data_IF_166040974199
#
_entry.id   IF_166040974199
#
_cell.length_a   1.000
_cell.length_b   1.000
_cell.length_c   1.000
_cell.angle_alpha   90.00
_cell.angle_beta   90.00
_cell.angle_gamma   90.00
#
_symmetry.space_group_name_H-M   'P 1'
#
loop_
_entity.id
_entity.type
_entity.pdbx_description
1 polymer ?
#
# COMPACT_ATOMS: atom_id res chain seq x y z
N UNK A 1 -88.70 -34.00 -4.66
CA UNK A 1 -87.18 -34.00 -4.99
C UNK A 1 -86.74 -32.68 -5.04
N UNK A 2 -85.92 -32.61 -4.32
CA UNK A 2 -84.53 -31.51 -4.22
C UNK A 2 -83.49 -31.89 -4.50
N UNK A 3 -83.03 -31.44 -6.00
CA UNK A 3 -81.79 -31.70 -5.97
C UNK A 3 -80.73 -30.47 -5.81
N UNK A 4 -79.48 -31.17 -4.87
CA UNK A 4 -78.31 -30.76 -4.38
C UNK A 4 -77.77 -30.89 -5.39
N UNK A 5 -76.75 -29.56 -5.89
CA UNK A 5 -75.87 -29.09 -6.52
C UNK A 5 -74.80 -28.90 -5.11
N UNK A 6 -73.60 -29.84 -5.66
CA UNK A 6 -72.27 -29.75 -4.69
C UNK A 6 -71.38 -28.73 -5.67
N UNK A 7 -71.06 -28.16 -5.39
CA UNK A 7 -70.00 -26.66 -5.90
C UNK A 7 -68.36 -27.10 -5.22
N UNK A 8 -67.99 -27.62 -6.27
CA UNK A 8 -66.44 -28.30 -6.37
C UNK A 8 -65.50 -26.92 -6.14
N UNK A 9 -65.23 -26.42 -5.24
CA UNK A 9 -64.03 -24.89 -5.01
C UNK A 9 -62.66 -25.60 -5.52
N UNK A 10 -62.10 -25.66 -6.58
CA UNK A 10 -60.49 -25.59 -6.43
C UNK A 10 -59.66 -24.60 -5.91
N UNK A 11 -58.90 -25.47 -5.49
CA UNK A 11 -57.54 -24.79 -4.40
C UNK A 11 -56.95 -24.80 -5.34
N UNK A 12 -56.37 -23.24 -5.83
CA UNK A 12 -54.90 -23.12 -6.98
C UNK A 12 -54.01 -23.17 -5.86
N UNK A 13 -53.29 -23.72 -5.65
CA UNK A 13 -52.05 -23.68 -4.59
C UNK A 13 -50.77 -22.86 -5.78
N UNK A 14 -50.87 -21.99 -5.25
CA UNK A 14 -49.17 -20.89 -5.69
C UNK A 14 -48.57 -21.57 -5.23
N UNK A 15 -47.55 -22.41 -5.77
CA UNK A 15 -46.00 -22.66 -5.85
C UNK A 15 -45.22 -21.43 -5.75
N UNK A 16 -45.29 -20.82 -4.64
CA UNK A 16 -43.68 -19.95 -4.84
C UNK A 16 -42.27 -20.65 -4.63
N UNK A 17 -41.94 -20.92 -5.45
CA UNK A 17 -40.61 -21.17 -6.26
C UNK A 17 -39.68 -20.31 -5.12
N UNK A 18 -38.84 -20.66 -4.10
CA UNK A 18 -38.17 -20.17 -3.22
C UNK A 18 -36.39 -20.25 -4.07
N UNK A 19 -36.47 -19.31 -5.10
CA UNK A 19 -35.05 -20.19 -5.21
C UNK A 19 -33.77 -19.75 -4.40
N UNK A 20 -33.03 -20.90 -4.72
CA UNK A 20 -32.13 -20.98 -3.57
C UNK A 20 -31.43 -19.27 -3.40
N UNK A 21 -30.95 -19.17 -2.12
CA UNK A 21 -30.44 -17.92 -1.81
C UNK A 21 -28.78 -18.68 -2.70
N UNK A 22 -28.05 -18.21 -3.41
CA UNK A 22 -26.87 -18.70 -4.11
C UNK A 22 -25.78 -17.80 -2.58
N UNK A 23 -25.16 -18.42 -1.91
CA UNK A 23 -24.22 -18.03 -0.74
C UNK A 23 -23.33 -17.00 -1.38
N UNK A 24 -22.95 -16.05 -1.06
CA UNK A 24 -22.39 -14.72 -2.00
C UNK A 24 -20.55 -15.94 -1.86
N UNK A 25 -19.73 -15.15 -2.40
CA UNK A 25 -18.47 -15.51 -2.47
C UNK A 25 -17.68 -14.72 -1.45
N UNK A 26 -17.24 -15.62 -0.97
CA UNK A 26 -16.06 -15.40 0.37
C UNK A 26 -14.87 -14.61 0.33
N UNK A 27 -14.37 -13.34 0.05
CA UNK A 27 -13.02 -13.10 0.00
C UNK A 27 -12.51 -12.58 1.37
N UNK A 28 -11.16 -13.04 1.27
CA UNK A 28 -10.77 -12.96 2.49
C UNK A 28 -9.42 -11.53 1.92
N UNK A 29 -9.54 -10.17 2.37
CA UNK A 29 -8.50 -9.37 2.12
C UNK A 29 -7.34 -9.38 3.59
N UNK A 30 -6.51 -10.04 3.33
CA UNK A 30 -4.89 -9.23 3.30
C UNK A 30 -4.37 -8.10 3.40
N UNK A 31 -4.18 -7.39 5.02
CA UNK A 31 -3.82 -6.14 5.14
C UNK A 31 -2.26 -6.24 5.92
N UNK A 32 -1.18 -5.42 5.66
CA UNK A 32 -0.01 -5.55 6.23
C UNK A 32 -0.12 -4.61 7.74
N UNK A 33 -0.69 -4.04 7.78
CA UNK A 33 -0.77 -2.42 8.41
C UNK A 33 -1.98 -3.03 9.58
N UNK A 34 -1.68 -1.90 10.71
CA UNK A 34 -2.80 -2.08 11.52
C UNK A 34 -4.44 -1.36 11.35
N UNK A 35 -5.36 -1.92 11.78
CA UNK A 35 -6.77 -1.57 11.10
C UNK A 35 -6.76 0.05 11.25
N UNK A 36 -6.17 0.60 12.20
CA UNK A 36 -6.44 1.92 11.84
C UNK A 36 -5.38 2.57 11.20
N UNK A 37 -4.64 1.95 10.35
CA UNK A 37 -3.60 3.20 9.72
C UNK A 37 -4.62 3.01 8.48
N UNK A 38 -4.41 4.08 7.81
CA UNK A 38 -5.24 5.03 6.73
C UNK A 38 -5.50 3.83 5.10
N UNK A 39 -5.01 3.48 5.00
CA UNK A 39 -4.50 2.27 4.07
C UNK A 39 -5.60 1.14 4.45
N UNK A 40 -5.39 0.30 5.57
CA UNK A 40 -6.44 -0.66 6.14
C UNK A 40 -7.96 0.24 6.47
N UNK A 41 -8.12 1.24 6.84
CA UNK A 41 -9.26 1.71 6.68
C UNK A 41 -9.90 1.92 5.38
N UNK A 42 -9.66 2.57 4.46
CA UNK A 42 -9.59 2.56 3.14
C UNK A 42 -9.90 1.08 2.23
N UNK A 43 -9.23 0.11 2.70
CA UNK A 43 -9.63 -1.33 2.40
C UNK A 43 -10.74 -2.13 2.87
N UNK A 44 -10.96 -1.50 4.26
CA UNK A 44 -11.98 -2.13 4.78
C UNK A 44 -13.86 -1.41 4.48
N UNK A 45 -13.67 0.20 4.03
CA UNK A 45 -14.41 0.96 3.38
C UNK A 45 -14.59 0.26 1.92
N UNK A 46 -13.72 0.00 1.22
CA UNK A 46 -13.88 -0.66 0.18
C UNK A 46 -14.43 -1.99 -0.02
N UNK A 47 -14.21 -2.77 1.19
CA UNK A 47 -14.59 -4.22 1.40
C UNK A 47 -16.04 -3.77 1.50
N UNK A 48 -16.47 -2.97 2.68
CA UNK A 48 -17.78 -2.35 2.92
C UNK A 48 -18.86 -2.43 1.54
N UNK A 49 -18.09 -1.05 0.76
CA UNK A 49 -18.66 -0.84 -0.83
C UNK A 49 -19.37 -1.97 -1.23
N UNK A 50 -18.11 -3.02 -1.48
CA UNK A 50 -18.38 -4.12 -2.60
C UNK A 50 -19.15 -4.80 -2.06
N UNK A 51 -19.00 -5.77 -0.89
CA UNK A 51 -20.09 -6.56 -0.25
C UNK A 51 -21.54 -5.54 -0.28
N UNK A 52 -22.00 -4.51 0.24
CA UNK A 52 -23.17 -3.94 0.07
C UNK A 52 -23.13 -3.84 -1.66
N UNK A 53 -22.67 -2.84 -2.54
CA UNK A 53 -23.37 -2.99 -3.83
C UNK A 53 -23.00 -4.16 -4.65
N UNK A 54 -22.70 -5.33 -4.29
CA UNK A 54 -23.31 -6.38 -4.81
C UNK A 54 -24.62 -7.56 -3.98
N UNK A 55 -24.58 -6.37 -3.48
CA UNK A 55 -26.03 -7.13 -1.92
C UNK A 55 -25.68 -8.47 -1.57
N UNK A 56 -24.43 -9.06 -1.19
CA UNK A 56 -23.95 -9.29 -0.59
C UNK A 56 -23.31 -10.86 -1.44
N UNK A 57 -23.09 -11.01 -3.24
CA UNK A 57 -23.35 -11.48 -3.93
C UNK A 57 -21.31 -11.62 -3.90
N UNK A 58 -20.66 -10.93 -3.44
CA UNK A 58 -19.55 -10.90 -2.50
C UNK A 58 -19.30 -10.40 -1.54
N UNK A 59 -18.71 -11.08 -0.29
CA UNK A 59 -18.78 -10.83 1.15
C UNK A 59 -16.96 -10.56 1.04
N UNK A 60 -16.90 -9.48 1.34
CA UNK A 60 -15.23 -9.25 1.81
C UNK A 60 -14.64 -9.30 3.37
N UNK A 61 -14.45 -9.91 3.47
CA UNK A 61 -13.54 -9.88 5.19
C UNK A 61 -12.04 -9.13 5.10
N UNK A 62 -11.87 -8.20 5.96
CA UNK A 62 -10.70 -7.94 6.31
C UNK A 62 -10.08 -8.31 7.19
N UNK A 63 -8.67 -8.39 7.23
CA UNK A 63 -7.53 -9.11 7.76
C UNK A 63 -6.39 -8.05 7.79
N UNK A 64 -6.40 -7.11 8.84
CA UNK A 64 -5.27 -6.39 8.88
C UNK A 64 -4.20 -6.59 9.87
N UNK A 65 -2.73 -6.15 10.12
CA UNK A 65 -1.75 -6.58 10.90
C UNK A 65 -1.65 -7.67 10.70
N UNK A 66 -1.18 -8.29 9.04
CA UNK A 66 -0.55 -9.34 9.01
C UNK A 66 -1.06 -10.60 9.43
N UNK A 67 -2.22 -10.64 10.10
CA UNK A 67 -3.28 -11.66 10.57
C UNK A 67 -3.43 -13.04 9.81
N UNK A 68 -3.66 -12.55 8.44
CA UNK A 68 -4.05 -13.76 7.55
C UNK A 68 -2.80 -14.42 6.94
N UNK A 69 -1.55 -13.18 6.53
CA UNK A 69 -0.40 -13.21 5.74
C UNK A 69 0.23 -12.35 6.18
N UNK A 70 1.54 -12.94 6.68
CA UNK A 70 2.57 -11.60 6.70
C UNK A 70 2.75 -10.80 5.30
N UNK A 71 3.28 -8.90 5.98
CA UNK A 71 3.18 -8.20 4.53
C UNK A 71 4.23 -8.75 3.36
N UNK A 72 4.97 -9.28 3.62
CA UNK A 72 5.50 -9.70 2.37
C UNK A 72 5.20 -11.02 1.36
N UNK A 73 4.25 -11.57 1.97
CA UNK A 73 3.79 -12.93 1.31
C UNK A 73 2.40 -12.57 0.75
N UNK A 74 2.01 -11.70 1.23
CA UNK A 74 0.23 -11.26 0.93
C UNK A 74 0.23 -11.05 -1.40
N UNK A 75 1.20 -10.58 -1.50
CA UNK A 75 1.14 -10.60 -2.91
C UNK A 75 1.27 -11.67 -4.11
N UNK A 76 2.53 -12.66 -3.62
CA UNK A 76 2.54 -14.00 -3.69
C UNK A 76 0.85 -14.67 -3.38
N UNK A 77 0.45 -14.48 -2.20
CA UNK A 77 -0.95 -15.25 -2.17
C UNK A 77 -2.01 -15.23 -3.03
N UNK A 78 -2.08 -13.78 -3.52
CA UNK A 78 -3.45 -13.70 -4.33
C UNK A 78 -2.76 -14.05 -5.56
N UNK A 79 -1.55 -13.95 -6.00
CA UNK A 79 -0.78 -14.49 -7.06
C UNK A 79 -1.43 -15.81 -7.72
N UNK A 80 -0.85 -16.91 -6.27
CA UNK A 80 -1.38 -17.80 -6.80
C UNK A 80 -2.95 -18.51 -6.25
N UNK A 81 -3.67 -17.58 -5.98
CA UNK A 81 -4.60 -17.64 -5.38
C UNK A 81 -5.16 -18.15 -4.45
N UNK A 82 -5.06 -17.96 -3.42
CA UNK A 82 -4.34 -18.84 -1.98
C UNK A 82 -5.77 -17.47 -1.66
N UNK A 83 -5.59 -16.54 -1.72
CA UNK A 83 -6.75 -15.69 -1.50
C UNK A 83 -7.39 -14.74 -2.81
N UNK A 84 -8.26 -14.10 -3.02
CA UNK A 84 -9.10 -13.61 -3.98
C UNK A 84 -8.48 -12.22 -4.30
N UNK A 85 -8.19 -11.51 -2.95
CA UNK A 85 -7.74 -9.92 -3.13
C UNK A 85 -6.62 -9.61 -1.88
N UNK A 86 -6.06 -9.11 -2.11
CA UNK A 86 -4.72 -8.15 -1.20
C UNK A 86 -4.22 -6.67 -1.15
N UNK A 87 -4.00 -6.37 -0.53
CA UNK A 87 -3.31 -5.28 -0.39
C UNK A 87 -2.01 -5.25 -0.09
N UNK A 88 -0.95 -4.37 -0.92
CA UNK A 88 0.40 -4.89 -0.95
C UNK A 88 1.44 -3.56 -1.40
N UNK A 89 2.44 -2.96 -0.73
CA UNK A 89 3.37 -2.07 -0.71
C UNK A 89 4.05 -2.88 -2.19
N UNK A 90 4.20 -2.54 -3.65
CA UNK A 90 4.85 -2.90 -4.45
C UNK A 90 6.28 -3.37 -4.88
N UNK A 91 7.18 -1.75 -4.18
CA UNK A 91 8.00 -2.21 -3.90
C UNK A 91 8.71 -2.46 -3.09
N UNK A 92 8.68 -3.72 -2.09
CA UNK A 92 9.17 -4.67 -1.50
C UNK A 92 8.82 -5.34 -2.26
N UNK A 93 8.96 -5.74 -4.06
CA UNK A 93 9.28 -7.04 -4.16
C UNK A 93 9.92 -6.19 -5.81
N UNK A 94 10.56 -5.26 -5.38
CA UNK A 94 11.81 -5.27 -6.40
C UNK A 94 12.93 -6.44 -7.00
N UNK A 95 13.35 -7.35 -5.98
CA UNK A 95 13.82 -8.63 -6.57
C UNK A 95 13.21 -9.16 -7.48
N UNK A 96 11.67 -9.08 -7.70
CA UNK A 96 11.21 -9.77 -8.70
C UNK A 96 11.26 -8.68 -10.50
N UNK A 97 11.40 -7.56 -10.26
CA UNK A 97 11.14 -6.80 -11.09
C UNK A 97 11.60 -5.40 -10.81
N UNK A 98 12.58 -4.83 -11.02
CA UNK A 98 13.21 -3.12 -10.92
C UNK A 98 12.03 -2.40 -11.30
N UNK A 99 11.06 -2.09 -11.75
CA UNK A 99 9.72 -1.39 -12.10
C UNK A 99 8.96 -1.16 -10.90
N UNK A 100 8.87 -2.63 -10.06
CA UNK A 100 8.30 -2.12 -9.12
C UNK A 100 8.40 -1.67 -7.78
N UNK A 101 10.11 -0.50 -8.05
CA UNK A 101 10.15 0.28 -7.29
C UNK A 101 9.91 1.78 -7.59
N UNK A 102 9.67 2.08 -8.70
CA UNK A 102 9.31 3.21 -9.54
C UNK A 102 9.30 4.18 -8.65
N UNK A 103 8.50 4.10 -7.41
CA UNK A 103 8.17 5.20 -6.34
C UNK A 103 8.67 4.91 -5.17
N UNK A 104 9.84 4.66 -5.39
CA UNK A 104 11.39 4.75 -4.29
C UNK A 104 12.23 4.76 -4.54
N UNK A 105 12.80 5.44 -6.01
CA UNK A 105 13.69 6.36 -6.08
C UNK A 105 13.84 8.26 -5.61
N UNK A 106 14.98 8.20 -5.11
CA UNK A 106 15.08 8.63 -3.88
C UNK A 106 15.27 10.63 -4.67
N UNK A 107 14.58 11.74 -4.15
CA UNK A 107 14.47 13.00 -4.91
C UNK A 107 14.14 12.93 -6.14
N UNK A 108 13.22 12.10 -6.72
CA UNK A 108 12.79 11.86 -8.14
C UNK A 108 11.68 12.99 -8.25
N UNK A 109 10.82 12.56 -7.14
CA UNK A 109 9.76 13.32 -6.52
C UNK A 109 9.29 13.47 -5.15
N UNK A 110 9.19 14.77 -4.87
CA UNK A 110 9.05 15.31 -3.46
C UNK A 110 7.64 15.76 -3.14
N UNK A 111 6.51 15.83 -3.80
CA UNK A 111 5.28 16.52 -3.94
C UNK A 111 4.14 15.22 -4.16
N UNK A 112 3.29 15.16 -4.00
CA UNK A 112 2.11 14.27 -4.02
C UNK A 112 1.49 15.07 -5.61
N UNK A 113 1.52 15.62 -6.30
CA UNK A 113 1.39 16.01 -7.63
C UNK A 113 2.51 16.22 -8.54
N UNK A 114 3.86 15.84 -8.11
CA UNK A 114 4.88 15.28 -8.97
C UNK A 114 4.82 13.52 -8.83
N UNK A 115 4.53 13.38 -7.66
CA UNK A 115 4.23 11.90 -7.90
C UNK A 115 3.04 11.05 -8.38
N UNK A 116 1.75 12.19 -8.78
CA UNK A 116 0.91 11.56 -9.12
C UNK A 116 1.65 11.81 -11.32
N UNK A 117 2.05 12.54 -11.30
CA UNK A 117 2.70 12.40 -12.53
C UNK A 117 3.62 11.35 -12.80
N UNK A 118 4.69 11.19 -12.30
CA UNK A 118 5.35 10.01 -11.95
C UNK A 118 4.51 8.51 -12.48
N UNK A 119 3.38 8.48 -11.37
CA UNK A 119 2.51 7.47 -11.65
C UNK A 119 1.78 7.31 -12.44
N UNK A 120 1.94 7.86 -13.01
CA UNK A 120 0.67 7.85 -14.65
C UNK A 120 1.80 7.53 -15.54
N UNK A 121 3.07 8.46 -15.81
CA UNK A 121 3.83 7.43 -16.32
C UNK A 121 4.47 5.91 -16.07
N UNK A 122 3.95 5.41 -14.81
CA UNK A 122 4.56 4.12 -14.60
C UNK A 122 3.54 3.26 -14.53
N UNK A 123 2.28 3.56 -14.44
CA UNK A 123 0.80 2.94 -14.50
C UNK A 123 1.02 1.75 -15.31
N UNK A 124 0.99 2.28 -16.69
CA UNK A 124 1.06 1.36 -18.41
C UNK A 124 2.28 0.06 -17.21
N UNK A 125 3.13 0.04 -17.05
CA UNK A 125 4.31 -1.09 -17.14
C UNK A 125 4.21 -1.83 -15.96
N UNK A 126 3.31 -1.34 -15.06
CA UNK A 126 3.20 -1.95 -13.34
C UNK A 126 1.93 -2.85 -13.86
N UNK A 127 1.15 -2.50 -14.49
CA UNK A 127 -0.39 -3.32 -14.94
C UNK A 127 0.05 -4.40 -15.60
N UNK A 128 0.79 -4.57 -16.72
CA UNK A 128 2.04 -5.27 -17.21
C UNK A 128 2.29 -6.51 -16.91
N UNK A 129 3.20 -5.95 -15.87
CA UNK A 129 3.99 -6.46 -15.24
C UNK A 129 3.26 -7.41 -14.60
N UNK A 130 1.91 -7.23 -13.60
CA UNK A 130 0.75 -7.26 -12.85
C UNK A 130 -0.03 -9.11 -13.53
N UNK A 131 -0.34 -8.11 -14.60
CA UNK A 131 -1.03 -9.20 -15.80
C UNK A 131 0.23 -10.24 -15.93
N UNK A 132 1.23 -10.24 -15.97
CA UNK A 132 2.01 -11.17 -16.37
C UNK A 132 2.27 -12.54 -15.08
N UNK A 133 1.74 -11.80 -14.18
CA UNK A 133 1.68 -12.17 -13.01
C UNK A 133 0.83 -12.77 -12.29
N UNK A 134 -0.17 -12.96 -13.05
CA UNK A 134 -2.07 -13.54 -12.86
C UNK A 134 -2.83 -12.25 -11.65
N UNK A 135 -2.24 -11.06 -11.55
CA UNK A 135 -2.93 -10.06 -10.93
C UNK A 135 -3.64 -9.29 -11.72
N UNK A 136 -4.44 -8.86 -11.24
CA UNK A 136 -5.01 -7.08 -11.90
C UNK A 136 -5.17 -6.32 -10.70
N UNK A 137 -4.45 -4.69 -10.75
CA UNK A 137 -4.64 -4.04 -9.82
C UNK A 137 -6.55 -3.30 -9.75
N UNK A 138 -6.80 -3.10 -8.63
CA UNK A 138 -7.93 -2.45 -8.57
C UNK A 138 -8.10 -0.64 -8.71
N UNK A 139 -6.91 -0.97 -7.54
CA UNK A 139 -6.64 0.78 -7.11
C UNK A 139 -5.38 0.76 -6.48
N UNK A 140 -5.18 2.26 -6.27
CA UNK A 140 -3.78 2.68 -5.50
C UNK A 140 -3.64 3.61 -4.92
N UNK A 141 -3.13 3.69 -3.80
CA UNK A 141 -2.73 4.71 -2.33
C UNK A 141 -1.84 5.02 -2.09
N UNK A 142 -1.47 6.53 -2.19
CA UNK A 142 0.03 6.67 -1.90
C UNK A 142 0.08 6.95 -0.19
N UNK A 143 1.60 6.54 -0.08
CA UNK A 143 2.04 7.08 1.27
C UNK A 143 2.38 8.41 1.56
N UNK A 144 1.76 9.06 2.68
CA UNK A 144 2.84 10.22 2.76
C UNK A 144 4.05 10.29 2.74
N UNK A 145 4.84 11.43 2.05
CA UNK A 145 6.39 11.69 1.66
C UNK A 145 7.51 11.10 2.95
N UNK A 146 8.91 10.33 2.54
CA UNK A 146 9.06 9.62 3.47
C UNK A 146 10.11 10.08 4.12
N UNK A 147 10.19 9.80 5.21
CA UNK A 147 11.46 11.57 6.18
C UNK A 147 12.47 10.51 7.01
N UNK A 148 13.38 10.64 7.19
CA UNK A 148 14.50 9.74 8.64
C UNK A 148 14.19 9.92 9.83
N UNK A 149 14.16 8.60 10.59
CA UNK A 149 14.60 8.58 11.65
C UNK A 149 15.47 8.40 12.23
N UNK A 150 15.48 8.91 13.79
CA UNK A 150 17.20 8.77 14.57
C UNK A 150 16.48 8.69 16.31
N UNK A 151 17.71 8.17 16.64
CA UNK A 151 17.57 8.12 18.05
C UNK A 151 18.28 8.98 18.79
N UNK A 152 18.92 9.97 17.93
CA UNK A 152 19.90 11.45 18.27
C UNK A 152 19.84 12.51 17.01
N UNK A 153 20.54 13.08 17.53
CA UNK A 153 20.73 14.31 16.28
C UNK A 153 21.85 13.85 15.17
N UNK A 154 21.25 14.06 13.68
CA UNK A 154 22.16 14.04 12.71
C UNK A 154 21.76 15.09 11.60
N UNK A 155 23.27 15.48 11.47
CA UNK A 155 23.56 16.62 10.85
C UNK A 155 24.33 16.25 9.49
N UNK A 156 24.77 14.99 9.07
CA UNK A 156 25.31 14.79 7.79
C UNK A 156 25.44 13.52 7.38
N UNK A 157 25.40 12.32 6.29
CA UNK A 157 25.33 11.03 6.22
C UNK A 157 27.01 10.05 7.20
N UNK A 158 27.76 10.80 7.91
CA UNK A 158 28.65 10.77 8.33
C UNK A 158 28.46 10.12 9.68
N UNK A 159 26.97 11.13 10.57
CA UNK A 159 26.82 10.86 11.95
C UNK A 159 25.71 9.18 11.84
N UNK A 160 25.31 8.96 10.60
CA UNK A 160 24.70 7.84 10.39
C UNK A 160 25.67 6.45 10.51
N UNK A 161 26.90 6.77 10.28
CA UNK A 161 27.49 5.15 10.34
C UNK A 161 27.58 4.41 11.28
N UNK A 162 27.26 3.28 10.60
CA UNK A 162 27.14 1.90 12.01
C UNK A 162 25.58 1.82 12.62
N UNK A 163 24.84 2.54 12.54
CA UNK A 163 23.35 2.84 12.88
C UNK A 163 22.85 1.66 12.80
N UNK A 164 21.93 0.67 13.39
CA UNK A 164 21.07 -0.27 12.92
C UNK A 164 19.92 0.12 12.59
N UNK A 165 19.81 -0.23 11.00
CA UNK A 165 18.52 0.50 9.78
C UNK A 165 17.42 -0.32 9.91
N UNK A 166 16.22 0.13 10.05
CA UNK A 166 15.81 -0.67 9.66
C UNK A 166 14.93 -0.54 8.25
N UNK A 167 14.89 -1.41 7.41
CA UNK A 167 15.21 -1.40 5.59
C UNK A 167 13.28 -1.95 5.70
N UNK A 168 12.79 -1.44 4.73
CA UNK A 168 11.39 -2.29 4.20
C UNK A 168 11.16 -2.73 2.35
N UNK A 169 12.18 -2.14 1.85
CA UNK A 169 12.82 -3.21 0.30
C UNK A 169 14.00 -2.58 0.12
N UNK A 170 14.28 -2.85 -1.11
CA UNK A 170 15.70 -3.02 -1.18
C UNK A 170 16.22 -1.20 -1.59
N UNK A 171 15.50 -0.70 -2.14
CA UNK A 171 15.77 0.73 -2.23
C UNK A 171 16.21 1.02 -0.61
N UNK A 172 15.14 0.84 0.34
CA UNK A 172 15.63 1.45 1.93
C UNK A 172 16.86 0.80 2.26
N UNK A 173 17.25 -0.43 1.75
CA UNK A 173 18.60 -1.22 2.34
C UNK A 173 19.60 -0.46 1.61
N UNK A 174 19.47 -0.30 0.21
CA UNK A 174 20.79 0.45 -0.65
C UNK A 174 20.92 1.62 -0.14
N UNK A 175 20.14 2.50 0.35
CA UNK A 175 20.27 3.84 1.11
C UNK A 175 21.06 3.49 2.31
N UNK A 176 20.78 2.62 3.55
CA UNK A 176 21.72 2.09 4.38
C UNK A 176 22.66 1.77 4.13
N UNK A 177 23.78 0.93 3.05
CA UNK A 177 24.46 0.52 2.45
C UNK A 177 25.18 1.62 2.51
N UNK A 178 24.82 2.78 1.24
CA UNK A 178 25.48 3.97 1.02
C UNK A 178 25.78 4.72 1.69
N UNK A 179 24.90 5.23 2.82
CA UNK A 179 25.15 6.01 4.13
C UNK A 179 25.89 5.04 5.36
N UNK A 180 26.55 4.08 5.14
CA UNK A 180 26.90 2.93 5.88
C UNK A 180 26.13 2.61 7.19
N UNK A 181 25.55 2.47 7.08
CA UNK A 181 24.17 2.16 8.22
C UNK A 181 23.98 0.71 8.15
N UNK A 182 23.42 -0.26 9.11
CA UNK A 182 23.16 -1.07 9.23
C UNK A 182 22.28 -1.98 8.59
N UNK A 183 21.68 -2.53 7.29
CA UNK A 183 20.13 -2.50 7.09
C UNK A 183 19.78 -4.07 7.96
N UNK A 184 18.58 -3.99 8.41
CA UNK A 184 17.70 -5.13 8.75
C UNK A 184 16.65 -5.09 8.35
N UNK A 185 16.19 -5.71 7.54
CA UNK A 185 14.81 -6.45 7.37
C UNK A 185 13.71 -6.41 8.35
N UNK A 186 12.52 -5.17 8.45
CA UNK A 186 11.44 -5.56 9.26
C UNK A 186 10.47 -5.25 8.52
N UNK A 187 9.39 -5.79 9.01
CA UNK A 187 8.15 -5.67 8.55
C UNK A 187 7.63 -4.62 9.15
N UNK A 188 5.99 -3.97 8.88
CA UNK A 188 5.73 -3.15 9.83
C UNK A 188 4.41 -3.53 11.01
N UNK A 189 4.73 -4.73 10.58
CA UNK A 189 4.10 -5.03 12.11
C UNK A 189 4.74 -5.35 13.27
N UNK A 190 6.15 -5.57 13.23
CA UNK A 190 7.39 -5.31 14.13
C UNK A 190 7.97 -4.46 13.91
N UNK A 191 7.48 -3.17 14.32
CA UNK A 191 8.53 -2.09 14.11
C UNK A 191 8.50 -1.70 15.32
N UNK A 192 7.73 -1.34 16.52
CA UNK A 192 7.43 -1.14 17.33
C UNK A 192 8.84 -1.90 18.64
N UNK A 193 8.34 -3.50 18.30
CA UNK A 193 9.22 -4.51 19.22
C UNK A 193 10.63 -4.30 18.71
N UNK A 194 11.27 -3.72 17.12
CA UNK A 194 12.39 -3.77 16.88
C UNK A 194 13.33 -2.91 17.48
N UNK A 195 12.52 -1.59 17.44
CA UNK A 195 13.18 -0.20 18.86
C UNK A 195 13.11 -0.10 19.92
N UNK A 196 11.98 -0.94 20.50
CA UNK A 196 12.24 -0.57 22.00
C UNK A 196 13.05 -2.43 22.02
N UNK A 197 13.87 -3.20 21.63
CA UNK A 197 14.77 -4.32 21.71
C UNK A 197 16.09 -3.75 20.97
N UNK A 198 16.20 -2.56 20.39
CA UNK A 198 17.78 -2.14 19.78
C UNK A 198 17.96 -2.79 18.65
N UNK A 199 17.09 -3.75 18.08
CA UNK A 199 17.10 -4.25 16.47
C UNK A 199 17.52 -3.14 15.82
N UNK A 200 16.72 -2.32 15.80
CA UNK A 200 17.05 -0.80 14.62
C UNK A 200 16.96 0.07 15.34
N UNK A 201 17.60 1.08 15.34
CA UNK A 201 18.07 2.43 16.16
C UNK A 201 17.85 3.77 14.66
N UNK A 202 17.67 3.62 13.66
CA UNK A 202 17.13 4.27 12.40
C UNK A 202 16.02 3.79 11.46
N UNK A 203 14.92 4.33 11.18
CA UNK A 203 14.68 3.96 9.71
C UNK A 203 14.32 5.36 8.56
N UNK A 204 13.90 5.28 7.37
CA UNK A 204 12.81 5.90 6.71
C UNK A 204 11.55 5.21 6.57
N UNK A 205 10.42 6.35 6.78
CA UNK A 205 9.24 6.18 6.43
C UNK A 205 8.35 7.16 6.37
N UNK A 206 7.42 7.01 6.51
CA UNK A 206 6.60 8.66 6.61
C UNK A 206 6.23 8.74 7.92
N UNK A 207 5.29 10.09 8.31
CA UNK A 207 5.03 10.47 9.07
C UNK A 207 3.73 9.21 9.65
N UNK A 208 3.17 8.96 8.96
CA UNK A 208 2.26 8.05 9.23
C UNK A 208 2.62 6.63 9.74
N UNK A 209 3.46 6.23 9.61
CA UNK A 209 4.50 4.87 10.01
C UNK A 209 4.67 5.06 11.66
N UNK A 210 5.68 6.09 11.65
CA UNK A 210 5.56 6.55 12.73
C UNK A 210 4.77 6.93 13.82
N UNK A 211 3.82 7.89 13.41
CA UNK A 211 2.60 8.10 14.18
C UNK A 211 2.01 6.50 14.72
N UNK A 212 1.19 5.95 13.68
CA UNK A 212 0.76 4.72 14.29
C UNK A 212 1.59 3.79 14.82
N UNK A 213 2.84 3.79 15.30
CA UNK A 213 4.19 2.33 15.55
C UNK A 213 4.44 3.45 17.03
N UNK A 214 3.60 4.63 17.07
CA UNK A 214 4.75 5.12 18.40
C UNK A 214 5.71 5.60 19.05
N UNK A 215 6.03 5.63 17.60
CA UNK A 215 7.99 5.23 17.45
C UNK A 215 9.12 6.62 18.43
N UNK A 216 8.24 7.27 18.66
CA UNK A 216 8.61 8.59 19.65
C UNK A 216 8.85 7.65 21.44
N UNK A 217 8.39 6.75 21.48
CA UNK A 217 9.02 5.67 22.41
C UNK A 217 10.42 5.25 22.49
N UNK A 218 11.05 5.41 21.30
CA UNK A 218 12.39 4.82 20.96
C UNK A 218 13.05 5.72 20.20
N UNK A 219 12.68 6.91 19.56
CA UNK A 219 12.92 7.49 18.65
C UNK A 219 12.66 8.79 19.07
N UNK A 220 13.99 9.60 19.19
CA UNK A 220 13.63 10.97 19.13
C UNK A 220 14.12 12.54 18.11
N UNK A 221 14.01 11.80 17.03
CA UNK A 221 14.37 13.00 15.82
C UNK A 221 13.58 12.19 14.51
N UNK A 222 13.14 13.41 13.89
CA UNK A 222 12.61 13.01 12.40
C UNK A 222 12.80 14.68 11.61
N UNK A 223 13.27 13.98 10.48
CA UNK A 223 14.08 14.70 9.67
C UNK A 223 12.96 14.39 7.91
N UNK A 224 11.93 15.20 7.66
CA UNK A 224 11.94 15.50 6.68
C UNK A 224 12.21 16.09 5.78
N UNK A 225 12.81 14.77 4.97
CA UNK A 225 13.55 14.88 3.70
C UNK A 225 12.81 14.82 2.38
N UNK A 226 11.71 13.72 2.61
CA UNK A 226 10.61 14.36 1.39
C UNK A 226 11.46 13.07 0.36
N UNK A 227 12.19 12.04 0.24
CA UNK A 227 12.75 11.17 -0.38
C UNK A 227 12.10 10.63 -0.95
N UNK A 228 10.69 10.02 -1.07
CA UNK A 228 9.57 9.60 -2.08
C UNK A 228 8.55 9.27 -1.74
N UNK A 229 7.44 8.94 -2.52
CA UNK A 229 6.23 9.06 -1.58
C UNK A 229 5.81 7.52 -2.42
N UNK A 230 6.13 6.20 -1.61
CA UNK A 230 5.56 5.18 -2.38
C UNK A 230 4.09 4.98 -2.25
N UNK A 231 3.89 3.36 -3.09
CA UNK A 231 2.07 3.32 -3.29
C UNK A 231 1.53 1.89 -2.69
N UNK A 232 0.80 1.98 -1.75
CA UNK A 232 -0.11 0.39 -1.70
C UNK A 232 -1.43 0.09 -2.92
N UNK A 233 -1.02 -1.36 -3.62
CA UNK A 233 -2.08 -1.54 -4.42
C UNK A 233 -2.42 -2.33 -3.69
N UNK A 234 -4.08 -1.91 -4.20
CA UNK A 234 -4.98 -3.39 -3.62
C UNK A 234 -4.78 -4.45 -5.07
N UNK A 235 -5.02 -5.64 -4.84
CA UNK A 235 -4.44 -6.60 -6.17
C UNK A 235 -5.70 -7.67 -6.11
N UNK A 236 -6.13 -8.11 -7.62
CA UNK A 236 -7.15 -9.42 -7.05
C UNK A 236 -6.59 -10.19 -8.27
N UNK A 237 -6.54 -11.42 -7.90
CA UNK A 237 -6.33 -12.81 -8.45
C UNK A 237 -6.90 -12.42 -10.42
N UNK A 238 -6.50 -12.88 -11.26
CA UNK A 238 -6.97 -12.92 -12.45
C UNK A 238 -7.81 -14.00 -12.86
N UNK A 239 -7.79 -15.17 -12.46
CA UNK A 239 -8.84 -16.44 -12.67
C UNK A 239 -10.13 -15.90 -11.67
N UNK A 240 -9.59 -15.46 -10.35
CA UNK A 240 -11.15 -15.10 -9.57
C UNK A 240 -11.77 -13.98 -10.35
N UNK A 241 -10.84 -13.12 -10.84
CA UNK A 241 -11.65 -11.69 -11.64
C UNK A 241 -12.25 -12.21 -12.75
N UNK A 242 -11.65 -13.42 -13.61
CA UNK A 242 -12.47 -13.94 -14.88
C UNK A 242 -13.87 -14.51 -14.04
N UNK A 243 -13.96 -14.67 -13.29
CA UNK A 243 -15.18 -15.62 -12.97
C UNK A 243 -16.32 -14.39 -12.44
N UNK A 244 -15.95 -13.38 -11.51
CA UNK A 244 -17.18 -12.37 -11.55
C UNK A 244 -17.59 -11.59 -12.90
N UNK A 245 -19.00 -11.65 -12.60
CA UNK A 245 -20.05 -11.19 -12.74
C UNK A 245 -19.44 -9.87 -14.02
N UNK A 246 -20.12 -9.22 -14.74
CA UNK A 246 -19.93 -7.81 -15.65
C UNK A 246 -20.76 -6.86 -14.41
N UNK A 247 -21.64 -7.28 -14.33
CA UNK A 247 -22.06 -6.33 -12.83
C UNK A 247 -21.87 -6.40 -12.17
N UNK A 248 -21.52 -7.43 -11.28
CA UNK A 248 -20.21 -7.39 -10.23
C UNK A 248 -18.83 -6.29 -10.33
N UNK A 249 -17.98 -6.75 -10.98
CA UNK A 249 -17.29 -6.13 -12.17
C UNK A 249 -16.95 -4.32 -11.95
N UNK A 250 -18.44 -3.71 -12.65
CA UNK A 250 -18.83 -2.59 -12.80
C UNK A 250 -18.90 -1.38 -10.80
N UNK A 251 -19.25 -2.93 -9.85
CA UNK A 251 -19.78 -2.23 -8.40
C UNK A 251 -18.48 -2.22 -7.68
N UNK A 252 -17.52 -3.11 -8.28
CA UNK A 252 -16.08 -3.35 -7.60
C UNK A 252 -15.25 -2.29 -7.93
N UNK A 253 -15.09 -1.57 -9.79
CA UNK A 253 -14.48 -0.79 -10.01
C UNK A 253 -14.87 0.35 -9.31
N UNK A 254 -15.92 0.97 -9.20
CA UNK A 254 -16.70 1.84 -8.79
C UNK A 254 -16.49 2.58 -7.31
N UNK A 255 -16.33 1.29 -6.80
CA UNK A 255 -15.88 0.95 -5.48
C UNK A 255 -14.13 1.22 -5.22
N UNK A 256 -13.56 0.53 -6.03
CA UNK A 256 -12.00 0.77 -6.20
C UNK A 256 -11.81 2.14 -6.42
N UNK A 257 -12.59 3.20 -7.48
CA UNK A 257 -12.20 4.44 -7.89
C UNK A 257 -12.66 5.80 -6.64
N UNK A 258 -13.57 5.15 -5.98
CA UNK A 258 -13.70 5.65 -4.47
C UNK A 258 -12.65 6.03 -3.27
N UNK A 259 -12.23 4.33 -3.43
CA UNK A 259 -11.40 4.38 -2.54
C UNK A 259 -9.94 4.62 -2.84
N UNK A 260 -9.26 4.69 -4.09
CA UNK A 260 -8.51 5.38 -4.51
C UNK A 260 -8.53 6.93 -4.02
N UNK A 261 -9.53 7.46 -4.52
CA UNK A 261 -9.83 9.08 -4.71
C UNK A 261 -9.69 9.40 -2.64
N UNK A 262 -10.64 8.93 -2.12
CA UNK A 262 -10.37 8.70 -0.50
C UNK A 262 -9.51 8.64 0.40
N UNK A 263 -8.78 7.16 -0.01
CA UNK A 263 -7.30 6.70 0.16
C UNK A 263 -6.20 8.29 0.33
N UNK A 264 -6.59 8.80 -1.29
CA UNK A 264 -5.09 9.55 -1.65
C UNK A 264 -5.73 11.33 -0.56
N UNK A 265 -6.81 11.38 -0.97
CA UNK A 265 -7.19 12.54 -0.07
C UNK A 265 -6.65 12.29 1.56
N UNK A 266 -6.97 11.12 2.57
CA UNK A 266 -6.31 10.79 3.68
C UNK A 266 -4.96 10.56 3.49
N UNK A 267 -4.19 10.57 2.78
CA UNK A 267 -2.93 10.70 2.34
C UNK A 267 -2.14 11.86 3.04
N UNK A 268 -2.78 12.75 2.09
CA UNK A 268 -2.53 14.33 2.37
C UNK A 268 -2.78 14.99 3.21
N UNK A 269 -3.43 14.47 4.07
CA UNK A 269 -4.50 15.16 5.07
C UNK A 269 -3.09 14.70 6.41
N UNK A 270 -3.32 12.88 6.29
CA UNK A 270 -2.44 12.62 7.27
C UNK A 270 -1.30 13.14 7.62
N UNK A 271 -0.16 13.34 6.42
CA UNK A 271 0.72 14.01 6.51
C UNK A 271 1.08 14.80 7.34
N UNK A 272 0.27 16.28 7.49
CA UNK A 272 0.61 16.94 8.38
C UNK A 272 0.05 17.03 9.88
N UNK A 273 -1.15 15.94 9.98
CA UNK A 273 -1.50 15.36 11.32
C UNK A 273 -0.41 14.26 12.32
N UNK A 274 0.20 13.53 11.19
CA UNK A 274 0.81 12.52 11.88
C UNK A 274 2.25 13.23 12.26
N UNK A 275 2.60 13.94 11.22
CA UNK A 275 4.16 15.14 11.95
C UNK A 275 3.81 16.09 13.21
N UNK A 276 2.47 16.58 13.64
CA UNK A 276 2.19 17.09 14.68
C UNK A 276 1.70 16.08 15.84
N UNK A 277 1.37 14.89 15.45
CA UNK A 277 1.20 13.72 16.51
C UNK A 277 2.50 13.28 16.84
N UNK A 278 3.90 13.28 16.40
CA UNK A 278 5.34 12.88 16.14
C UNK A 278 5.92 13.80 17.66
N UNK A 279 5.56 15.07 16.77
CA UNK A 279 6.17 16.30 17.61
C UNK A 279 5.32 16.10 19.29
N UNK A 280 4.23 15.96 18.81
CA UNK A 280 3.26 15.90 20.12
C UNK A 280 3.65 14.88 21.29
N UNK A 281 4.25 13.46 20.57
CA UNK A 281 4.71 12.79 21.21
C UNK A 281 6.29 12.75 21.94
N UNK A 282 6.59 14.08 21.47
CA UNK A 282 8.18 14.21 22.17
C UNK A 282 9.24 14.39 21.16
N UNK A 283 8.67 13.99 20.35
CA UNK A 283 9.88 14.05 18.97
C UNK A 283 10.51 15.31 18.34
N UNK A 284 11.74 15.81 18.54
CA UNK A 284 12.18 16.97 17.27
C UNK A 284 11.64 16.74 15.71
N UNK A 285 10.78 17.26 15.08
CA UNK A 285 10.31 16.94 14.10
C UNK A 285 10.76 18.26 13.04
N UNK A 286 11.89 18.09 11.83
CA UNK A 286 12.13 19.54 11.50
C UNK A 286 12.49 18.93 10.49
N UNK A 287 13.13 20.01 8.98
CA UNK A 287 13.65 19.84 7.91
C UNK A 287 15.23 19.09 8.44
N UNK A 288 15.76 18.48 7.19
CA UNK A 288 17.25 18.11 7.39
C UNK A 288 17.77 19.61 6.88
N UNK A 289 19.04 19.53 7.56
CA UNK A 289 19.81 20.89 7.35
C UNK A 289 20.62 20.65 6.14
N UNK A 290 21.45 21.94 5.33
CA UNK A 290 21.48 21.93 4.09
C UNK A 290 23.19 20.50 3.59
N UNK A 291 23.76 20.47 4.94
CA UNK A 291 24.73 19.14 4.56
C UNK A 291 23.78 17.96 4.63
N UNK A 292 23.35 17.89 5.55
CA UNK A 292 22.34 16.20 4.90
C UNK A 292 21.87 16.36 4.03
N UNK A 293 20.72 17.29 3.86
CA UNK A 293 20.26 17.27 2.65
C UNK A 293 21.05 17.28 1.03
N UNK A 294 22.24 17.68 1.18
CA UNK A 294 23.45 17.82 0.76
C UNK A 294 23.96 16.34 -0.03
N UNK A 295 24.45 15.53 1.17
CA UNK A 295 24.79 14.27 0.98
C UNK A 295 24.02 13.23 0.79
N UNK A 296 22.48 13.54 1.02
CA UNK A 296 21.55 12.49 0.38
C UNK A 296 21.33 12.78 -0.71
N UNK A 297 21.26 13.60 -1.11
CA UNK A 297 21.34 13.82 -2.67
C UNK A 297 22.10 13.52 -3.47
N UNK A 298 23.38 12.73 -3.20
CA UNK A 298 24.25 12.38 -3.83
C UNK A 298 24.30 11.08 -3.76
N UNK A 299 23.61 10.57 -2.53
CA UNK A 299 23.08 9.10 -2.40
C UNK A 299 21.92 9.10 -2.96
N UNK A 300 20.99 9.75 -3.40
CA UNK A 300 19.75 9.39 -4.00
C UNK A 300 20.28 9.43 -5.61
N UNK A 301 21.29 10.56 -6.06
CA UNK A 301 21.87 10.06 -7.61
C UNK A 301 22.88 8.81 -7.77
N UNK A 302 22.82 8.16 -6.97
CA UNK A 302 23.75 7.12 -7.15
C UNK A 302 22.17 6.10 -7.55
N UNK A 303 21.63 6.13 -6.29
CA UNK A 303 20.17 4.88 -6.54
C UNK A 303 19.83 5.70 -7.49
N UNK A 304 19.52 6.23 -8.33
CA UNK A 304 18.55 6.93 -8.93
C UNK A 304 19.37 5.94 -10.42
N UNK A 305 20.47 5.86 -10.59
CA UNK A 305 21.13 5.88 -11.50
C UNK A 305 21.21 4.27 -12.16
N UNK A 306 21.19 3.29 -10.57
CA UNK A 306 21.58 2.27 -10.11
C UNK A 306 19.78 1.64 -10.56
N UNK A 307 18.69 2.20 -10.76
CA UNK A 307 17.40 2.21 -10.77
C UNK A 307 17.29 2.25 -12.07
N UNK A 308 17.79 3.07 -13.00
CA UNK A 308 17.78 3.23 -13.95
C UNK A 308 18.78 1.83 -15.07
N UNK A 309 19.56 1.40 -14.72
CA UNK A 309 20.05 0.43 -15.12
C UNK A 309 19.31 -1.09 -14.98
N UNK A 310 18.64 -1.41 -13.79
CA UNK A 310 17.95 -2.40 -13.28
C UNK A 310 16.56 -2.29 -14.24
N UNK A 311 16.62 -1.19 -13.99
CA UNK A 311 14.95 -1.08 -14.73
C UNK A 311 15.25 -1.26 -16.32
N UNK A 312 16.12 -0.68 -17.10
CA UNK A 312 16.18 -0.88 -18.78
C UNK A 312 15.36 0.03 -19.41
N UNK A 313 15.32 -0.38 -20.18
CA UNK A 313 14.57 0.54 -21.54
C UNK A 313 13.06 0.94 -21.02
N UNK A 314 12.37 0.17 -19.88
CA UNK A 314 11.17 0.22 -19.67
C UNK A 314 11.36 1.61 -18.56
N UNK A 315 12.65 1.45 -17.76
CA UNK A 315 12.90 2.76 -16.66
C UNK A 315 13.07 3.86 -17.26
N UNK A 316 13.90 3.48 -18.41
CA UNK A 316 13.77 5.32 -19.25
C UNK A 316 12.81 5.23 -19.83
N UNK A 317 11.56 4.47 -20.01
CA UNK A 317 10.73 4.84 -20.74
C UNK A 317 9.77 5.91 -19.68
N UNK A 318 9.86 5.18 -18.58
CA UNK A 318 8.73 5.47 -17.15
C UNK A 318 9.70 7.23 -17.03
N UNK A 319 10.71 7.68 -16.72
CA UNK A 319 11.06 8.47 -16.85
C UNK A 319 10.85 9.69 -18.16
N UNK A 320 11.39 9.13 -18.67
CA UNK A 320 10.76 10.17 -20.58
C UNK A 320 10.03 10.77 -20.52
N UNK A 321 8.90 10.12 -20.51
CA UNK A 321 6.84 10.10 -20.09
C UNK A 321 6.93 11.10 -18.80
N UNK A 322 7.27 11.15 -17.73
CA UNK A 322 7.45 11.69 -16.58
C UNK A 322 7.67 13.29 -16.99
N UNK A 323 9.42 13.60 -17.45
CA UNK A 323 9.47 14.77 -18.06
C UNK A 323 8.99 14.97 -18.60
N UNK A 324 8.25 14.95 -19.96
CA UNK A 324 7.25 15.06 -20.72
C UNK A 324 6.33 15.89 -20.20
N UNK A 325 5.37 15.22 -19.43
CA UNK A 325 4.52 15.87 -18.25
C UNK A 325 4.88 17.01 -17.32
N UNK A 326 6.06 17.51 -17.00
CA UNK A 326 6.06 18.75 -16.32
C UNK A 326 5.82 19.84 -17.18
#
# INVERSE_FOLDING_TARGET
MKKMTTTCVALAATAMMTLPAMAGEKWDLPMAYSGSNFHSVTGAEFANCVTTGTGGDIEITTHPSGSLFAGGDIKRAVQTGQVPIGERLLSGHQNESAIFGWDSIPFLVSSFDEHEKLYAAALPHVQELLAEQNMTMLYSVPWPPQGLYFNKEVNSVADMEGLKFRSYNNATARMAELTKMLPVSIEAAEISQAFATGVAESMVSSGATGYDRKVWESLSHFYSVDAWLPRNYMLVNNDVWADVSEANKNVINACAGMAEYAGTWRAKEYTGFTLAGLAAGGMTVQPAGDQLMSDLREVGATMAAEWLEAAGDTGQAIVDAYNAAQ
#
